data_IF_292441943038
#
_entry.id   IF_292441943038
#
_cell.length_a   1.000
_cell.length_b   1.000
_cell.length_c   1.000
_cell.angle_alpha   90.00
_cell.angle_beta   90.00
_cell.angle_gamma   90.00
#
_symmetry.space_group_name_H-M   'P 1'
#
loop_
_entity.id
_entity.type
_entity.pdbx_description
1 polymer ?
#
# COMPACT_ATOMS: atom_id res chain seq x y z
N UNK A 1 -1.51 4.40 -10.62
CA UNK A 1 -2.79 4.77 -9.39
C UNK A 1 -4.07 4.66 -10.19
N UNK A 2 -4.98 3.93 -9.59
CA UNK A 2 -6.31 3.17 -10.47
C UNK A 2 -7.21 3.02 -9.16
N UNK A 3 -8.81 3.94 -9.76
CA UNK A 3 -9.86 3.46 -9.16
C UNK A 3 -10.55 2.82 -9.61
N UNK A 4 -11.32 1.30 -9.16
CA UNK A 4 -11.73 0.43 -9.32
C UNK A 4 -13.89 0.40 -9.07
N UNK A 5 -14.63 0.10 -9.72
CA UNK A 5 -15.51 -0.32 -9.45
C UNK A 5 -15.92 -0.62 -7.82
N UNK A 6 -16.74 -0.29 -7.27
CA UNK A 6 -16.98 -0.71 -5.78
C UNK A 6 -15.62 0.21 -4.85
N UNK A 7 -15.43 1.20 -4.77
CA UNK A 7 -14.65 2.28 -4.29
C UNK A 7 -12.97 1.43 -4.04
N UNK A 8 -12.63 1.24 -4.30
CA UNK A 8 -11.64 0.07 -4.31
C UNK A 8 -10.38 0.39 -4.83
N UNK A 9 -9.26 1.48 -4.21
CA UNK A 9 -8.12 1.86 -4.61
C UNK A 9 -7.06 0.93 -4.96
N UNK A 10 -6.56 1.56 -5.97
CA UNK A 10 -4.68 0.28 -6.18
C UNK A 10 -3.69 1.18 -5.96
N UNK A 11 -2.81 0.94 -5.38
CA UNK A 11 -1.34 1.49 -5.05
C UNK A 11 -0.48 0.82 -5.56
N UNK A 12 0.08 0.92 -6.47
CA UNK A 12 1.64 0.97 -7.22
C UNK A 12 2.23 1.90 -6.35
N UNK A 13 3.69 0.46 -5.63
CA UNK A 13 4.69 1.16 -4.93
C UNK A 13 5.56 0.86 -5.65
N UNK A 14 6.82 1.41 -5.55
CA UNK A 14 8.40 0.87 -5.56
C UNK A 14 8.50 -0.16 -3.92
N UNK A 15 8.96 -1.45 -4.55
CA UNK A 15 9.45 -2.39 -3.77
C UNK A 15 10.32 -2.26 -2.71
N UNK A 16 11.20 -1.88 -1.98
CA UNK A 16 12.50 -1.80 -1.67
C UNK A 16 13.32 -3.20 -1.57
N UNK A 17 14.60 -3.21 -2.15
CA UNK A 17 15.34 -4.03 -2.78
C UNK A 17 15.64 -5.19 -0.92
N UNK A 18 15.68 -4.93 -0.36
CA UNK A 18 15.54 -5.81 1.20
C UNK A 18 14.29 -6.30 1.41
N UNK A 19 13.05 -5.93 1.03
CA UNK A 19 11.85 -6.19 1.25
C UNK A 19 11.24 -7.21 0.49
N UNK A 20 11.29 -8.24 1.30
CA UNK A 20 10.54 -10.26 0.92
C UNK A 20 9.38 -10.31 1.27
N UNK A 21 8.42 -10.50 0.85
CA UNK A 21 7.42 -11.28 1.48
C UNK A 21 6.77 -12.57 0.55
N UNK A 22 6.14 -13.38 1.28
CA UNK A 22 5.62 -14.48 0.95
C UNK A 22 3.43 -14.02 0.73
N UNK A 23 3.19 -14.85 -0.22
CA UNK A 23 1.83 -14.97 -0.52
C UNK A 23 0.98 -14.65 0.56
N UNK A 24 -0.33 -14.16 1.25
CA UNK A 24 -1.19 -14.09 1.64
C UNK A 24 -0.44 -12.90 3.20
N UNK A 25 0.71 -12.55 3.18
CA UNK A 25 0.76 -11.47 4.01
C UNK A 25 0.80 -10.30 4.03
N UNK A 26 0.30 -9.10 4.66
CA UNK A 26 0.00 -7.85 4.50
C UNK A 26 1.41 -7.06 5.05
N UNK A 27 1.00 -5.66 4.94
CA UNK A 27 1.98 -4.63 5.55
C UNK A 27 1.28 -3.23 5.85
N UNK A 28 1.75 -2.57 6.88
CA UNK A 28 1.17 -1.48 7.59
C UNK A 28 1.93 -0.34 6.44
N UNK A 29 1.22 0.55 5.98
CA UNK A 29 1.14 1.47 4.67
C UNK A 29 1.27 2.94 5.74
N UNK A 30 2.25 3.88 5.99
CA UNK A 30 1.84 4.83 6.31
C UNK A 30 1.78 6.13 4.96
N UNK A 31 0.78 6.85 5.70
CA UNK A 31 0.36 7.90 4.23
C UNK A 31 0.52 9.72 5.17
N UNK A 32 1.90 10.15 5.46
CA UNK A 32 1.57 11.27 6.48
C UNK A 32 0.76 12.18 5.64
N UNK A 33 0.44 12.70 4.54
CA UNK A 33 0.09 13.17 3.47
C UNK A 33 -2.12 12.89 4.26
N UNK A 34 -2.11 11.56 4.11
CA UNK A 34 -3.13 11.64 5.16
C UNK A 34 -3.40 12.19 6.21
N UNK A 35 -2.84 11.04 7.14
CA UNK A 35 -2.93 11.66 8.59
C UNK A 35 -1.24 11.05 9.09
N UNK A 36 -0.60 11.76 9.53
CA UNK A 36 0.44 11.94 10.23
C UNK A 36 0.94 10.56 10.99
N UNK A 37 -0.02 9.99 12.15
CA UNK A 37 -0.15 8.99 12.99
C UNK A 37 -0.38 7.80 13.08
N UNK A 38 -0.83 7.40 11.82
CA UNK A 38 -1.49 6.14 11.81
C UNK A 38 -0.67 4.84 11.31
#
# INVERSE_FOLDING_TARGET
>A
VAIYPGNVLTLQMSKPSAFHYKSGQYMFVQCPAVSPFE
#
